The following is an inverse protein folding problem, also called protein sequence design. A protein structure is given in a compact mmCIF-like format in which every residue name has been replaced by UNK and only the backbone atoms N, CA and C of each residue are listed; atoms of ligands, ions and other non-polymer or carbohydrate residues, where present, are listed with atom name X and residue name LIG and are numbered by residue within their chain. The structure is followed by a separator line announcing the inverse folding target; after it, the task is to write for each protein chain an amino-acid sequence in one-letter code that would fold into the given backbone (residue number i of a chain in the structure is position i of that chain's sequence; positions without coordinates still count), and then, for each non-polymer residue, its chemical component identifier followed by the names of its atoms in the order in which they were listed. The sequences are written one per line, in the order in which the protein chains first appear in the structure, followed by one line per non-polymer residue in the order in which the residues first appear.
data_IF_773068364508
#
_entry.id   IF_773068364508
#
_cell.length_a   1.000
_cell.length_b   1.000
_cell.length_c   1.000
_cell.angle_alpha   90.00
_cell.angle_beta   90.00
_cell.angle_gamma   90.00
#
_symmetry.space_group_name_H-M   'P 1'
#
loop_
_entity.id
_entity.type
_entity.pdbx_description
1 polymer ?
#
# COMPACT_ATOMS: atom_id res chain seq x y z
N UNK A 1 -4.81 -13.85 -14.50
CA UNK A 1 -4.46 -12.59 -13.65
C UNK A 1 -3.06 -12.35 -13.96
N UNK A 2 -3.35 -10.88 -14.00
CA UNK A 2 -1.75 -10.09 -14.42
C UNK A 2 -1.37 -9.06 -13.56
N UNK A 3 0.11 -8.88 -13.46
CA UNK A 3 0.49 -8.03 -12.73
C UNK A 3 0.23 -6.61 -12.15
N UNK A 4 0.12 -5.87 -12.08
CA UNK A 4 -0.87 -4.75 -10.92
C UNK A 4 -2.16 -4.08 -10.93
N UNK A 5 -2.82 -5.79 -11.50
CA UNK A 5 -4.22 -5.88 -10.98
C UNK A 5 -4.29 -6.07 -9.45
N UNK A 6 -5.55 -5.31 -9.20
CA UNK A 6 -5.91 -5.35 -8.03
C UNK A 6 -6.94 -6.18 -7.74
N UNK A 7 -7.38 -7.21 -6.41
CA UNK A 7 -8.33 -8.24 -5.78
C UNK A 7 -8.28 -7.90 -4.58
N UNK A 8 -9.60 -8.41 -4.14
CA UNK A 8 -10.05 -8.84 -2.86
C UNK A 8 -9.67 -9.79 -2.29
N UNK A 9 -8.72 -10.31 -1.28
CA UNK A 9 -8.64 -11.55 -0.82
C UNK A 9 -9.70 -11.55 0.22
N UNK A 10 -10.15 -12.82 0.18
CA UNK A 10 -11.15 -13.41 1.01
C UNK A 10 -10.67 -14.27 1.88
N UNK A 11 -10.43 -14.16 3.45
CA UNK A 11 -10.22 -15.28 4.70
C UNK A 11 -11.06 -14.53 5.86
N UNK A 12 -10.89 -16.04 7.07
CA UNK A 12 -11.75 -16.21 7.77
C UNK A 12 -10.43 -15.73 8.85
N UNK A 13 -10.81 -14.83 9.87
CA UNK A 13 -10.16 -14.05 10.91
C UNK A 13 -10.17 -14.76 12.22
N UNK A 14 -9.42 -15.02 13.19
CA UNK A 14 -9.13 -15.82 14.21
C UNK A 14 -10.69 -15.71 15.03
N UNK A 15 -11.59 -14.80 14.90
CA UNK A 15 -12.77 -14.48 15.74
C UNK A 15 -14.03 -15.30 14.42
N UNK A 16 -13.58 -15.43 13.51
CA UNK A 16 -14.27 -16.79 12.34
C UNK A 16 -15.31 -15.65 12.19
N UNK A 17 -14.53 -14.13 11.76
CA UNK A 17 -15.58 -13.33 10.99
C UNK A 17 -14.85 -13.54 9.34
N UNK A 18 -15.55 -13.46 8.55
CA UNK A 18 -15.21 -13.13 7.26
C UNK A 18 -14.30 -11.62 6.74
N UNK A 19 -13.36 -11.78 6.48
CA UNK A 19 -12.65 -10.41 6.10
C UNK A 19 -12.20 -10.19 4.27
N UNK A 20 -12.41 -9.23 4.26
CA UNK A 20 -11.91 -8.87 2.75
C UNK A 20 -10.54 -7.97 2.54
N UNK A 21 -9.43 -8.14 2.43
CA UNK A 21 -8.78 -7.00 2.40
C UNK A 21 -8.31 -6.81 0.54
N UNK A 22 -7.73 -5.28 0.09
CA UNK A 22 -7.32 -5.07 -1.29
C UNK A 22 -6.12 -5.60 -1.32
N UNK A 23 -5.65 -6.58 -2.10
CA UNK A 23 -4.14 -6.85 -2.57
C UNK A 23 -3.66 -6.68 -3.71
N UNK A 24 -2.66 -6.22 -4.02
CA UNK A 24 -2.31 -5.84 -5.67
C UNK A 24 -1.20 -7.31 -5.96
N UNK A 25 -1.38 -7.28 -7.21
CA UNK A 25 -0.24 -8.93 -7.77
C UNK A 25 0.50 -8.49 -8.35
N UNK A 26 1.69 -8.32 -7.49
CA UNK A 26 3.03 -8.03 -8.03
C UNK A 26 4.14 -8.94 -8.92
N UNK A 27 3.52 -10.61 -8.82
CA UNK A 27 4.41 -11.46 -9.68
C UNK A 27 3.96 -11.92 -10.95
N UNK A 28 5.00 -11.85 -11.82
CA UNK A 28 5.11 -11.68 -13.48
C UNK A 28 3.63 -12.64 -13.61
N UNK A 29 3.56 -12.06 -14.89
CA UNK A 29 2.60 -12.87 -16.05
C UNK A 29 2.52 -14.04 -16.28
N UNK A 30 3.56 -14.61 -16.96
CA UNK A 30 4.01 -16.19 -17.12
C UNK A 30 4.07 -16.54 -15.72
N UNK A 31 4.26 -16.48 -15.07
CA UNK A 31 4.15 -17.34 -13.80
C UNK A 31 2.64 -17.43 -13.60
N UNK A 32 1.90 -16.28 -13.13
CA UNK A 32 0.42 -15.88 -13.11
C UNK A 32 -0.21 -16.72 -13.69
N UNK A 33 0.26 -17.31 -15.19
CA UNK A 33 -0.67 -18.08 -16.09
C UNK A 33 -0.44 -19.27 -15.99
N UNK A 34 0.84 -19.59 -15.12
CA UNK A 34 0.94 -21.03 -14.81
C UNK A 34 0.91 -21.88 -13.56
N UNK A 35 1.06 -20.97 -12.59
CA UNK A 35 0.65 -21.48 -11.18
C UNK A 35 -0.76 -21.59 -10.57
N UNK A 36 -0.62 -22.10 -9.49
CA UNK A 36 -2.10 -21.60 -9.00
C UNK A 36 -2.13 -20.72 -8.16
N UNK A 37 -0.99 -20.16 -7.49
CA UNK A 37 -0.81 -18.87 -6.59
C UNK A 37 -0.66 -17.73 -7.67
N UNK A 38 -0.11 -16.69 -6.66
CA UNK A 38 0.45 -14.89 -7.67
C UNK A 38 0.77 -14.69 -6.06
N UNK A 39 1.60 -13.77 -6.40
CA UNK A 39 2.85 -12.93 -5.29
C UNK A 39 1.80 -12.26 -5.31
N UNK A 40 1.19 -11.19 -3.76
CA UNK A 40 0.43 -10.29 -3.70
C UNK A 40 1.19 -9.22 -2.44
N UNK A 41 0.70 -7.74 -2.60
CA UNK A 41 0.86 -7.58 -1.36
C UNK A 41 -0.38 -6.65 -1.31
N UNK A 42 -0.73 -6.29 0.04
CA UNK A 42 -1.65 -5.56 0.85
C UNK A 42 -2.20 -4.15 0.56
N UNK A 43 -3.10 -3.75 0.16
CA UNK A 43 -3.25 -2.34 0.29
C UNK A 43 -3.97 -1.74 1.72
N UNK A 44 -3.63 -0.60 1.58
CA UNK A 44 -4.28 0.13 3.35
C UNK A 44 -4.59 1.31 3.14
N UNK A 45 -5.80 1.99 3.43
CA UNK A 45 -6.18 3.72 3.78
C UNK A 45 -5.27 4.18 4.67
N UNK A 46 -5.02 3.54 5.62
CA UNK A 46 -4.40 3.84 6.83
C UNK A 46 -2.33 3.22 7.08
N UNK A 47 -1.73 4.60 7.01
CA UNK A 47 -0.31 4.10 7.43
C UNK A 47 0.25 4.53 8.74
N UNK A 48 -0.73 3.44 9.65
CA UNK A 48 -0.62 3.43 11.09
C UNK A 48 1.18 3.53 11.36
N UNK A 49 1.76 2.57 11.22
CA UNK A 49 2.85 2.59 11.19
C UNK A 49 3.89 2.35 10.03
N UNK A 50 4.58 3.94 9.87
CA UNK A 50 4.93 4.49 8.50
C UNK A 50 6.35 3.17 8.77
N UNK A 51 6.74 2.85 7.45
CA UNK A 51 7.81 2.24 6.76
C UNK A 51 8.46 2.51 5.32
N UNK A 52 9.85 3.06 5.27
CA UNK A 52 10.25 2.96 4.53
C UNK A 52 9.65 2.91 2.70
N UNK A 53 9.35 1.22 3.37
CA UNK A 53 9.03 0.49 1.98
C UNK A 53 7.35 0.74 1.82
N UNK A 54 6.81 2.06 2.48
CA UNK A 54 5.31 1.70 2.19
C UNK A 54 4.90 3.00 1.13
N UNK A 55 4.46 2.58 -0.05
CA UNK A 55 4.20 3.60 -1.08
C UNK A 55 2.98 3.98 -0.93
N UNK A 56 3.12 5.13 -0.78
CA UNK A 56 1.35 5.82 -1.61
C UNK A 56 1.07 6.04 -2.54
N UNK A 57 -0.57 5.64 -2.60
CA UNK A 57 -0.83 5.63 -4.28
C UNK A 57 -2.02 6.57 -4.53
N UNK A 58 -2.38 7.38 -4.60
CA UNK A 58 -3.12 8.03 -5.19
C UNK A 58 -4.55 7.61 -5.83
N UNK A 59 -6.04 7.92 -5.91
CA UNK A 59 -6.72 7.18 -6.24
C UNK A 59 -6.97 7.08 -7.58
N UNK A 60 -6.48 8.01 -8.55
CA UNK A 60 -6.67 8.71 -9.50
C UNK A 60 -5.21 8.04 -10.45
N UNK A 61 -4.67 7.20 -9.65
CA UNK A 61 -3.48 6.52 -10.72
C UNK A 61 -3.72 4.70 -10.17
N UNK A 62 -4.98 5.00 -10.17
CA UNK A 62 -5.66 3.56 -10.52
C UNK A 62 -6.26 3.79 -11.83
N UNK A 63 -6.55 2.68 -12.55
CA UNK A 63 -7.38 2.81 -14.14
C UNK A 63 -8.83 3.01 -13.77
N UNK A 64 -9.32 3.62 -14.44
CA UNK A 64 -10.75 4.07 -14.23
C UNK A 64 -11.91 2.99 -14.92
N UNK A 65 -12.61 2.71 -14.30
CA UNK A 65 -13.01 2.61 -13.09
C UNK A 65 -12.74 2.32 -12.35
N UNK A 66 -12.26 2.74 -10.72
CA UNK A 66 -11.70 1.47 -9.93
C UNK A 66 -12.48 2.11 -8.16
N UNK A 67 -12.55 0.40 -8.47
CA UNK A 67 -13.23 0.94 -6.26
C UNK A 67 -12.12 0.74 -5.36
N UNK A 68 -10.87 1.28 -6.02
CA UNK A 68 -9.83 1.73 -4.78
C UNK A 68 -9.56 3.11 -4.46
N UNK A 69 -9.28 3.85 -3.55
CA UNK A 69 -9.34 4.88 -3.90
C UNK A 69 -7.78 5.42 -3.13
N UNK A 70 -7.54 6.16 -3.11
CA UNK A 70 -5.81 6.49 -2.46
C UNK A 70 -5.95 5.77 -0.79
N UNK A 71 -4.83 5.34 -1.36
CA UNK A 71 -4.03 3.62 -0.78
C UNK A 71 -2.54 3.63 -0.62
N UNK A 72 -2.02 3.20 0.77
CA UNK A 72 -0.58 2.49 1.02
C UNK A 72 -0.36 1.14 0.55
N UNK A 73 0.73 0.82 -0.29
CA UNK A 73 1.11 -0.26 -0.47
C UNK A 73 1.90 -0.80 0.43
N UNK A 74 1.59 -1.94 0.87
CA UNK A 74 2.84 -2.27 2.50
C UNK A 74 3.43 -3.54 2.02
N UNK A 75 4.47 -3.14 1.18
CA UNK A 75 5.32 -4.27 1.00
C UNK A 75 5.82 -5.37 1.51
N UNK A 76 5.80 -4.69 2.78
CA UNK A 76 6.15 -5.76 3.90
C UNK A 76 5.71 -7.17 4.01
N UNK A 77 4.42 -6.79 3.38
CA UNK A 77 3.01 -8.18 3.15
C UNK A 77 3.38 -8.61 2.18
N UNK A 78 4.46 -8.79 1.68
CA UNK A 78 4.30 -9.83 0.45
C UNK A 78 3.87 -10.99 0.90
N UNK A 79 3.07 -11.86 0.24
CA UNK A 79 2.51 -13.38 0.49
C UNK A 79 2.36 -13.22 -0.78
N UNK A 80 2.44 -15.27 -0.50
CA UNK A 80 2.11 -16.27 -2.02
C UNK A 80 0.52 -16.31 -1.47
N UNK A 81 -0.28 -16.07 -2.31
CA UNK A 81 -1.87 -16.97 -1.88
C UNK A 81 -2.81 -17.19 -3.25
N UNK A 82 -3.30 -18.08 -2.96
CA UNK A 82 -4.11 -18.93 -4.11
C UNK A 82 -4.57 -18.39 -4.89
N UNK A 83 -4.67 -18.20 -5.59
CA UNK A 83 -5.43 -17.48 -7.15
C UNK A 83 -7.33 -17.10 -6.92
N UNK A 84 -7.57 -19.14 -6.39
CA UNK A 84 -8.91 -19.24 -6.30
C UNK A 84 -9.30 -18.41 -5.02
N UNK A 85 -8.47 -18.12 -4.03
CA UNK A 85 -9.16 -17.06 -3.11
C UNK A 85 -9.31 -15.26 -3.27
N UNK A 86 -9.20 -15.28 -4.36
CA UNK A 86 -9.02 -13.74 -4.73
C UNK A 86 -10.55 -13.60 -5.86
N UNK A 87 -10.81 -12.10 -5.17
CA UNK A 87 -12.12 -11.71 -5.78
C UNK A 87 -11.92 -10.46 -6.91
N UNK A 88 -11.92 -10.67 -7.77
CA UNK A 88 -11.88 -9.35 -9.11
C UNK A 88 -11.58 -9.65 -10.55
N UNK A 89 -10.91 -8.71 -10.82
CA UNK A 89 -10.32 -8.22 -10.34
C UNK A 89 -11.06 -6.59 -10.31
N UNK A 90 -10.86 -5.92 -9.25
CA UNK A 90 -11.63 -4.30 -9.20
C UNK A 90 -10.68 -3.41 -9.15
N UNK A 91 -9.47 -3.39 -10.07
CA UNK A 91 -9.25 -1.89 -10.41
C UNK A 91 -7.75 -2.72 -10.97
N UNK A 92 -6.71 -1.89 -11.60
CA UNK A 92 -5.24 -1.75 -11.83
C UNK A 92 -4.26 -0.68 -11.74
N UNK A 93 -3.37 -0.92 -11.26
CA UNK A 93 -2.41 -0.30 -11.18
C UNK A 93 -1.40 -0.46 -12.17
N UNK A 94 -1.35 0.63 -13.32
CA UNK A 94 -0.90 0.66 -14.54
C UNK A 94 1.10 0.59 -14.12
N UNK A 95 1.64 0.19 -14.87
CA UNK A 95 3.11 0.20 -15.12
C UNK A 95 3.31 1.79 -15.18
N UNK A 96 4.67 2.00 -14.38
CA UNK A 96 4.99 2.97 -14.50
C UNK A 96 5.78 3.99 -13.10
N UNK A 97 5.86 5.45 -12.55
CA UNK A 97 6.23 5.50 -11.65
C UNK A 97 5.77 4.96 -10.29
N UNK A 98 4.24 4.97 -10.17
CA UNK A 98 3.96 3.94 -8.67
C UNK A 98 4.21 2.19 -8.49
N UNK A 99 4.12 1.66 -9.74
CA UNK A 99 4.62 0.20 -9.55
C UNK A 99 5.96 0.31 -9.61
N UNK A 100 6.92 1.22 -10.01
CA UNK A 100 8.48 0.95 -9.81
C UNK A 100 8.55 1.32 -8.61
N UNK A 101 8.26 2.37 -8.04
CA UNK A 101 7.93 2.28 -6.32
C UNK A 101 7.76 1.29 -5.42
N UNK A 102 6.72 0.57 -6.01
CA UNK A 102 6.20 -0.89 -5.54
C UNK A 102 7.62 -1.75 -5.36
N UNK A 103 8.04 -1.99 -6.91
CA UNK A 103 8.79 -2.85 -7.10
C UNK A 103 10.44 -2.71 -6.12
N UNK A 104 10.41 -0.95 -5.65
CA UNK A 104 11.83 -0.33 -4.83
C UNK A 104 11.99 -1.21 -3.39
N UNK A 105 10.56 -0.57 -3.38
CA UNK A 105 9.82 -1.48 -1.88
C UNK A 105 10.00 -2.94 -1.42
N UNK A 106 9.91 -3.50 -2.04
CA UNK A 106 9.83 -4.73 -2.46
C UNK A 106 11.17 -5.31 -2.75
N UNK A 107 12.16 -4.68 -3.21
CA UNK A 107 13.72 -4.81 -3.36
C UNK A 107 14.11 -4.56 -1.97
N UNK A 108 13.74 -3.76 -1.23
CA UNK A 108 14.40 -3.01 0.00
C UNK A 108 13.49 -4.51 1.24
N UNK A 109 12.69 -4.26 1.17
CA UNK A 109 11.72 -5.28 2.02
C UNK A 109 13.00 -6.98 1.93
N UNK A 110 13.23 -7.15 0.51
CA UNK A 110 14.13 -8.40 0.55
C UNK A 110 15.33 -8.10 0.81
N UNK A 111 16.08 -7.30 1.54
CA UNK A 111 17.40 -6.51 1.55
C UNK A 111 18.28 -6.73 0.16
N UNK A 112 17.35 -6.49 -1.23
CA UNK A 112 18.11 -6.60 -2.09
C UNK A 112 18.63 -5.45 -2.63
N UNK A 113 18.37 -4.18 -2.09
CA UNK A 113 19.00 -2.66 -2.21
C UNK A 113 18.34 -1.99 -0.77
N UNK A 114 19.80 -0.80 -0.75
CA UNK A 114 19.92 -0.30 0.65
C UNK A 114 18.53 0.52 0.74
N UNK A 115 17.92 1.44 1.69
CA UNK A 115 17.33 2.88 1.93
C UNK A 115 17.70 3.70 0.93
N UNK A 116 19.07 3.90 0.33
CA UNK A 116 19.53 5.19 -0.31
C UNK A 116 18.78 5.04 -1.86
N UNK A 117 18.64 3.66 -2.37
CA UNK A 117 19.12 3.44 -3.53
C UNK A 117 17.30 3.41 -3.76
N UNK A 118 16.41 3.58 -2.50
CA UNK A 118 15.10 3.64 -3.08
C UNK A 118 15.04 4.99 -4.00
N UNK A 119 13.66 5.09 -4.75
CA UNK A 119 13.43 6.28 -5.62
C UNK A 119 12.96 7.51 -4.55
N UNK A 120 14.03 8.70 -5.35
CA UNK A 120 13.27 9.55 -4.10
C UNK A 120 11.73 10.57 -5.00
N UNK A 121 10.98 10.57 -3.84
CA UNK A 121 9.67 12.05 -4.41
C UNK A 121 10.36 13.20 -6.13
N UNK A 122 11.40 13.41 -5.59
CA UNK A 122 11.66 14.04 -6.93
C UNK A 122 11.58 12.96 -8.57
N UNK A 123 11.44 11.89 -8.94
CA UNK A 123 11.26 11.14 -9.25
C UNK A 123 9.92 10.75 -10.09
N UNK A 124 8.93 11.69 -9.03
CA UNK A 124 7.64 11.55 -9.40
C UNK A 124 7.14 12.66 -10.59
N UNK A 125 6.53 12.14 -11.61
CA UNK A 125 5.36 12.72 -12.50
C UNK A 125 4.66 14.31 -11.43
N UNK A 126 4.93 15.37 -12.66
CA UNK A 126 4.57 16.86 -12.02
C UNK A 126 2.98 16.58 -10.82
N UNK A 127 2.02 15.59 -11.16
CA UNK A 127 1.15 15.80 -10.93
C UNK A 127 1.05 15.16 -9.53
N UNK A 128 1.94 14.25 -8.94
CA UNK A 128 2.19 13.76 -7.61
C UNK A 128 3.11 15.21 -6.49
N UNK A 129 4.00 16.23 -7.48
CA UNK A 129 4.51 17.37 -6.70
C UNK A 129 3.03 17.96 -5.62
N UNK A 130 1.51 17.89 -6.45
CA UNK A 130 0.57 18.43 -5.73
C UNK A 130 -0.23 17.87 -4.66
N UNK A 131 0.20 16.44 -4.48
CA UNK A 131 0.26 15.72 -3.34
C UNK A 131 1.28 15.70 -2.25
N UNK A 132 0.75 16.65 -1.13
CA UNK A 132 1.54 16.27 0.22
C UNK A 132 0.90 15.95 0.82
N UNK A 133 1.10 15.10 1.73
CA UNK A 133 0.74 14.12 2.64
C UNK A 133 -0.10 14.88 3.78
N UNK A 134 0.30 16.02 3.64
CA UNK A 134 -0.23 16.78 5.07
C UNK A 134 -1.36 16.68 5.54
N UNK A 135 -2.56 16.46 4.86
CA UNK A 135 -4.03 16.15 5.51
C UNK A 135 -4.50 14.69 6.36
N UNK A 136 -3.14 14.20 6.40
CA UNK A 136 -3.20 12.42 7.40
C UNK A 136 -3.00 12.72 8.76
N UNK A 137 -1.68 13.76 8.37
CA UNK A 137 -0.85 13.61 10.00
C UNK A 137 -1.41 15.18 10.68
N UNK A 138 -2.65 15.22 10.52
CA UNK A 138 -3.30 15.96 11.62
C UNK A 138 -2.44 16.44 13.08
N UNK A 139 -1.93 17.46 13.53
CA UNK A 139 -1.17 17.40 14.78
C UNK A 139 -1.47 16.60 15.88
N UNK A 140 -3.16 16.73 16.00
CA UNK A 140 -4.06 16.39 17.11
C UNK A 140 -3.34 14.74 17.60
N UNK A 141 -2.21 13.70 16.95
CA UNK A 141 -1.96 12.48 17.01
C UNK A 141 -0.45 12.27 17.36
N UNK A 142 0.42 13.64 17.25
CA UNK A 142 1.55 14.14 17.75
C UNK A 142 1.44 13.26 19.57
N UNK A 143 2.82 12.80 20.25
CA UNK A 143 3.02 12.50 21.61
C UNK A 143 3.05 14.02 22.54
N UNK A 144 3.65 14.92 21.23
CA UNK A 144 3.43 16.14 22.17
C UNK A 144 2.52 17.04 22.20
N UNK A 145 1.50 16.69 21.69
CA UNK A 145 0.43 18.05 21.83
C UNK A 145 -0.20 17.04 23.40
N UNK A 146 -0.14 15.89 23.57
CA UNK A 146 -0.99 15.44 24.81
C UNK A 146 -0.50 15.77 26.32
N UNK A 147 1.03 16.30 26.17
CA UNK A 147 2.04 16.53 27.25
C UNK A 147 0.98 18.02 27.49
N UNK A 148 0.86 18.73 26.65
CA UNK A 148 0.57 20.11 26.24
C UNK A 148 -1.11 20.20 27.23
N UNK A 149 -2.13 19.62 27.03
CA UNK A 149 -3.29 19.60 27.03
C UNK A 149 -3.20 19.39 29.12
N UNK A 150 -2.31 18.29 29.40
CA UNK A 150 -2.73 17.82 30.76
C UNK A 150 -2.02 18.82 31.70
N UNK A 151 -0.84 19.65 30.96
CA UNK A 151 -0.41 20.58 32.32
C UNK A 151 -1.21 21.58 32.21
N UNK A 152 -2.24 22.24 31.33
CA UNK A 152 -3.09 23.03 31.31
C UNK A 152 -4.67 22.79 31.85
N UNK A 153 -4.55 21.46 32.41
CA UNK A 153 -5.35 21.34 33.86
C UNK A 153 -5.26 20.82 35.10
N UNK A 154 -3.78 21.21 35.08
CA UNK A 154 -3.50 21.08 36.60
C UNK A 154 -3.36 22.25 37.09
N UNK A 155 -3.60 23.74 36.40
CA UNK A 155 -3.17 24.85 36.99
C UNK A 155 -4.60 25.65 36.87
N UNK A 156 -5.76 24.76 36.71
CA UNK A 156 -7.38 25.17 37.15
C UNK A 156 -8.02 24.80 38.28
#
# INVERSE_FOLDING_TARGET
MKRGEIYFHEYVDNMHRQRRIPVLVVSENVYNGNAPYATVVRLSRYNNNPCPQHVFVPGDAFEQPSQITDSFILCETVSSTKQASLVGPVSFLPDGYHMNKVCDGLKYQMGMIPMEAMRKETDAPAYSAAYRPNGWYSAAHSPQMRATEETEREEE
#
